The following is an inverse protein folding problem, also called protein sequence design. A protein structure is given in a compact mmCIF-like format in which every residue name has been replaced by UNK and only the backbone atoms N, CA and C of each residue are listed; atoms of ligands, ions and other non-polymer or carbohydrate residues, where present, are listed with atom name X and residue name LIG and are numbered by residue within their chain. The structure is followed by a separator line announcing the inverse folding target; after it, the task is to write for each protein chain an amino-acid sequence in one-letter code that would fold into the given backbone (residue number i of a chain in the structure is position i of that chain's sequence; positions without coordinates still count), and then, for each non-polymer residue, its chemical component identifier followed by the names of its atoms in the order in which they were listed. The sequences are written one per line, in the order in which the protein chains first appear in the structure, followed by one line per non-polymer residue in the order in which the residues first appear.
data_IF_265435062300
#
_entry.id   IF_265435062300
#
_cell.length_a   1.000
_cell.length_b   1.000
_cell.length_c   1.000
_cell.angle_alpha   90.00
_cell.angle_beta   90.00
_cell.angle_gamma   90.00
#
_symmetry.space_group_name_H-M   'P 1'
#
loop_
_entity.id
_entity.type
_entity.pdbx_description
1 polymer ?
#
# COMPACT_ATOMS: atom_id res chain seq x y z
N UNK A 1 -1.51 32.74 37.73
CA UNK A 1 -1.10 31.62 37.15
C UNK A 1 -1.38 30.99 35.62
N UNK A 2 -1.30 31.88 34.60
CA UNK A 2 -1.67 31.86 33.44
C UNK A 2 0.02 32.41 32.28
N UNK A 3 0.80 32.02 32.83
CA UNK A 3 1.91 32.27 31.58
C UNK A 3 2.22 31.21 31.22
N UNK A 4 2.08 29.69 31.69
CA UNK A 4 3.18 28.49 31.43
C UNK A 4 2.39 28.07 30.01
N UNK A 5 0.89 28.72 29.55
CA UNK A 5 0.09 27.79 28.40
C UNK A 5 0.69 28.17 26.82
N UNK A 6 1.07 29.01 26.87
CA UNK A 6 1.90 29.61 25.57
C UNK A 6 3.06 28.89 24.78
N UNK A 7 3.80 28.86 25.53
CA UNK A 7 5.37 28.01 25.39
C UNK A 7 5.18 26.54 25.00
N UNK A 8 3.89 25.97 24.57
CA UNK A 8 4.07 24.77 24.23
C UNK A 8 3.56 24.69 22.60
N UNK A 9 3.37 25.58 21.92
CA UNK A 9 2.41 25.34 20.51
C UNK A 9 4.05 25.76 19.52
N UNK A 10 4.80 25.90 19.78
CA UNK A 10 6.22 25.93 18.92
C UNK A 10 6.94 24.75 18.95
N UNK A 11 6.53 23.97 20.14
CA UNK A 11 7.66 22.78 19.87
C UNK A 11 6.58 21.14 19.32
N UNK A 12 5.57 21.35 18.76
CA UNK A 12 5.17 20.19 18.04
C UNK A 12 4.94 20.04 16.50
N UNK A 13 5.51 20.96 15.13
CA UNK A 13 5.87 21.01 13.83
C UNK A 13 7.41 19.92 14.08
N UNK A 14 8.31 19.88 14.75
CA UNK A 14 9.26 18.53 14.97
C UNK A 14 8.63 17.24 14.17
N UNK A 15 7.99 17.09 15.84
CA UNK A 15 7.38 15.73 15.78
C UNK A 15 6.88 15.09 14.83
N UNK A 16 5.61 16.36 14.62
CA UNK A 16 4.54 16.23 13.25
C UNK A 16 5.41 15.52 12.18
N UNK A 17 6.55 16.32 11.73
CA UNK A 17 7.09 16.33 10.83
C UNK A 17 7.89 14.82 10.61
N UNK A 18 8.79 14.63 11.56
CA UNK A 18 9.13 13.45 11.74
C UNK A 18 7.78 11.81 11.49
N UNK A 19 7.15 12.16 12.31
CA UNK A 19 6.18 11.51 12.00
C UNK A 19 5.47 11.18 10.43
N UNK A 20 5.59 12.37 9.60
CA UNK A 20 4.95 12.10 8.54
C UNK A 20 6.55 11.40 7.82
N UNK A 21 7.71 12.10 8.40
CA UNK A 21 8.31 11.31 7.25
C UNK A 21 8.37 10.01 7.35
N UNK A 22 8.63 9.28 8.12
CA UNK A 22 8.05 8.10 8.86
C UNK A 22 7.01 7.14 7.65
N UNK A 23 5.80 7.94 7.50
CA UNK A 23 4.60 7.44 6.41
C UNK A 23 5.54 7.68 4.87
N UNK A 24 6.25 8.53 4.62
CA UNK A 24 7.03 9.08 3.36
C UNK A 24 7.86 8.08 3.11
N UNK A 25 8.89 7.23 4.23
CA UNK A 25 9.71 6.48 4.02
C UNK A 25 8.98 4.94 3.65
N UNK A 26 8.22 4.84 4.27
CA UNK A 26 7.58 3.61 3.93
C UNK A 26 6.85 3.41 2.51
N UNK A 27 5.73 4.20 2.68
CA UNK A 27 5.57 4.43 0.96
C UNK A 27 6.87 4.68 -0.09
N UNK A 28 7.60 5.47 0.07
CA UNK A 28 8.82 5.65 -0.90
C UNK A 28 9.67 4.28 -1.13
N UNK A 29 9.66 3.52 -0.08
CA UNK A 29 10.27 1.95 0.02
C UNK A 29 9.63 1.26 -1.41
N UNK A 30 8.41 1.30 -1.51
CA UNK A 30 7.69 0.82 -2.43
C UNK A 30 7.97 0.85 -3.56
N UNK A 31 8.14 2.13 -4.14
CA UNK A 31 8.33 2.80 -5.49
C UNK A 31 10.02 2.68 -5.81
N UNK A 32 10.58 3.08 -4.82
CA UNK A 32 11.77 3.34 -5.15
C UNK A 32 12.89 2.25 -5.29
N UNK A 33 12.39 0.72 -4.57
CA UNK A 33 13.76 -0.28 -4.79
C UNK A 33 12.78 -1.01 -6.12
N UNK A 34 11.44 -0.52 -6.83
CA UNK A 34 11.15 -1.25 -7.91
C UNK A 34 12.42 -0.46 -9.22
N UNK A 35 12.94 0.55 -8.83
CA UNK A 35 13.73 0.91 -10.14
C UNK A 35 14.91 0.56 -9.78
N UNK A 36 15.28 -0.16 -8.50
CA UNK A 36 16.46 -0.68 -8.40
C UNK A 36 16.53 -2.71 -8.83
N UNK A 37 15.52 -3.18 -8.99
CA UNK A 37 15.15 -4.54 -9.55
C UNK A 37 15.78 -4.94 -10.64
N UNK A 38 16.52 -4.06 -11.74
CA UNK A 38 17.18 -4.76 -12.64
C UNK A 38 18.67 -4.99 -12.63
N UNK A 39 19.47 -3.63 -11.57
CA UNK A 39 20.31 -3.63 -11.45
C UNK A 39 20.81 -4.66 -10.20
N UNK A 40 19.89 -5.26 -9.33
CA UNK A 40 19.89 -5.84 -8.04
C UNK A 40 19.83 -7.46 -8.63
N UNK A 41 18.94 -7.50 -9.70
CA UNK A 41 19.05 -8.58 -10.52
C UNK A 41 20.12 -9.44 -10.98
N UNK A 42 20.45 -8.03 -11.62
CA UNK A 42 22.01 -8.46 -12.66
C UNK A 42 23.26 -8.92 -11.31
N UNK A 43 23.73 -7.89 -10.31
CA UNK A 43 24.50 -7.78 -9.05
C UNK A 43 24.36 -9.31 -8.65
N UNK A 44 23.27 -9.55 -7.76
CA UNK A 44 22.95 -10.56 -7.04
C UNK A 44 22.46 -12.25 -7.66
N UNK A 45 22.27 -12.02 -9.54
CA UNK A 45 22.53 -12.95 -10.02
C UNK A 45 20.93 -13.81 -9.77
N UNK A 46 20.07 -13.24 -9.52
CA UNK A 46 18.25 -12.93 -8.56
C UNK A 46 17.95 -13.88 -10.16
N UNK A 47 16.89 -14.86 -9.92
CA UNK A 47 15.64 -15.26 -10.89
C UNK A 47 15.00 -14.27 -10.79
N UNK A 48 13.95 -14.13 -11.54
CA UNK A 48 12.39 -13.50 -11.93
C UNK A 48 11.78 -13.48 -10.63
N UNK A 49 11.55 -14.68 -10.52
CA UNK A 49 10.88 -14.69 -8.93
C UNK A 49 11.23 -14.41 -8.09
N UNK A 50 12.84 -14.43 -7.69
CA UNK A 50 13.45 -13.33 -6.64
C UNK A 50 13.11 -12.36 -6.42
N UNK A 51 13.45 -11.71 -7.82
CA UNK A 51 13.11 -10.14 -7.88
C UNK A 51 11.38 -9.70 -7.63
N UNK A 52 10.75 -10.76 -7.89
CA UNK A 52 9.40 -10.25 -6.97
C UNK A 52 9.07 -10.19 -5.34
N UNK A 53 9.71 -11.43 -5.16
CA UNK A 53 10.15 -12.02 -3.48
C UNK A 53 10.68 -10.54 -3.15
N UNK A 54 11.61 -9.86 -3.89
CA UNK A 54 11.88 -8.28 -2.72
C UNK A 54 11.07 -7.54 -2.67
N UNK A 55 10.30 -7.32 -3.34
CA UNK A 55 9.00 -6.88 -2.99
C UNK A 55 8.10 -7.34 -1.96
N UNK A 56 7.73 -8.23 -2.60
CA UNK A 56 6.65 -9.46 -1.67
C UNK A 56 7.03 -9.46 -0.29
N UNK A 57 8.15 -10.07 0.06
CA UNK A 57 8.91 -10.20 0.86
C UNK A 57 8.46 -9.04 2.06
N UNK A 58 8.95 -7.66 1.62
CA UNK A 58 8.02 -6.67 2.65
C UNK A 58 6.85 -6.22 2.19
N UNK A 59 6.02 -6.67 1.46
CA UNK A 59 4.64 -6.28 1.28
C UNK A 59 3.61 -7.10 2.48
N UNK A 60 3.76 -8.59 1.66
CA UNK A 60 3.58 -9.45 2.59
C UNK A 60 2.77 -9.38 4.34
N UNK A 61 4.25 -9.47 4.83
CA UNK A 61 4.36 -8.50 6.60
C UNK A 61 3.73 -8.11 6.67
N UNK A 62 4.08 -6.71 5.95
CA UNK A 62 3.27 -5.42 6.37
C UNK A 62 1.90 -5.57 6.09
N UNK A 63 1.27 -5.95 4.89
CA UNK A 63 -0.26 -6.13 4.27
C UNK A 63 -1.18 -6.66 6.14
N UNK A 64 -0.22 -7.91 6.23
CA UNK A 64 -0.53 -8.95 7.31
C UNK A 64 -0.83 -8.39 8.69
N UNK A 65 0.60 -7.74 9.19
CA UNK A 65 0.20 -7.31 10.40
C UNK A 65 -0.49 -5.80 10.63
N UNK A 66 -0.71 -4.86 9.80
CA UNK A 66 -0.89 -3.80 9.01
C UNK A 66 -1.55 -3.19 10.81
N UNK A 67 -3.05 -4.48 11.10
CA UNK A 67 -4.42 -4.45 11.42
C UNK A 67 -3.92 -5.16 13.11
N UNK A 68 -2.94 -5.46 13.41
CA UNK A 68 -2.70 -6.35 13.95
C UNK A 68 -2.17 -5.23 14.91
N UNK A 69 -1.03 -4.13 14.47
CA UNK A 69 -0.10 -3.09 14.82
C UNK A 69 -0.90 -2.07 15.61
N UNK A 70 -2.16 -1.75 15.25
CA UNK A 70 -2.78 -0.68 15.79
C UNK A 70 -2.83 -0.97 17.06
N UNK A 71 -3.61 -2.38 17.28
CA UNK A 71 -3.75 -3.35 18.85
C UNK A 71 -2.51 -3.44 19.77
N UNK A 72 -1.20 -3.46 19.19
CA UNK A 72 -0.24 -3.24 19.58
C UNK A 72 0.15 -1.94 20.17
N UNK A 73 0.00 -0.90 19.55
CA UNK A 73 -0.01 0.52 19.80
C UNK A 73 -1.05 1.10 20.90
N UNK A 74 -2.21 0.01 21.07
CA UNK A 74 -2.97 0.77 22.52
C UNK A 74 -2.70 0.06 23.44
N UNK A 75 -2.23 -1.18 23.77
CA UNK A 75 -1.55 -1.73 24.54
C UNK A 75 0.01 -1.69 25.10
N UNK A 76 0.90 -1.04 24.05
CA UNK A 76 2.20 -0.93 24.43
C UNK A 76 2.61 0.29 24.65
N UNK A 77 1.72 1.06 24.29
CA UNK A 77 2.09 2.65 23.98
C UNK A 77 2.55 3.12 22.47
N UNK A 78 1.72 3.74 21.56
CA UNK A 78 2.10 4.32 20.23
C UNK A 78 3.53 4.52 19.77
N UNK A 79 3.96 5.56 21.23
CA UNK A 79 5.20 6.20 20.74
C UNK A 79 6.20 4.82 21.40
N UNK A 80 6.10 3.89 21.93
CA UNK A 80 7.23 2.57 22.26
C UNK A 80 7.16 2.29 20.94
N UNK A 81 6.12 1.89 19.98
CA UNK A 81 5.63 0.65 19.08
C UNK A 81 6.70 1.56 17.62
N UNK A 82 6.34 2.79 17.64
CA UNK A 82 6.51 3.94 16.82
C UNK A 82 8.19 3.92 16.98
N UNK A 83 8.96 4.19 17.91
CA UNK A 83 10.45 4.17 18.65
C UNK A 83 10.32 2.75 17.71
N UNK A 84 10.04 1.18 18.33
CA UNK A 84 10.66 -0.03 17.76
C UNK A 84 10.36 -0.41 16.24
N UNK A 85 9.38 0.30 15.44
CA UNK A 85 9.52 0.13 14.30
C UNK A 85 10.80 1.17 13.28
N UNK A 86 10.98 2.41 13.85
CA UNK A 86 11.84 3.77 13.10
C UNK A 86 13.01 2.82 13.01
N UNK A 87 13.22 2.06 14.34
CA UNK A 87 14.59 1.88 15.07
C UNK A 87 14.70 0.22 13.92
N UNK A 88 13.80 -0.53 13.92
CA UNK A 88 14.01 -1.77 12.88
C UNK A 88 13.94 -1.39 11.91
N UNK A 89 13.25 -0.60 11.90
CA UNK A 89 13.48 -0.06 9.73
C UNK A 89 15.05 -0.05 9.11
N UNK A 90 15.32 1.03 10.10
CA UNK A 90 16.71 1.62 10.01
C UNK A 90 17.57 -0.04 9.67
N UNK A 91 17.78 -0.41 11.15
CA UNK A 91 18.77 -1.60 11.32
C UNK A 91 18.46 -2.73 10.07
N UNK A 92 17.09 -2.79 9.45
CA UNK A 92 16.33 -3.75 8.04
C UNK A 92 17.07 -3.20 7.30
N UNK A 93 16.91 -1.67 6.81
CA UNK A 93 17.63 -1.01 5.80
C UNK A 93 18.79 -1.16 5.65
N UNK A 94 19.91 -1.45 6.96
CA UNK A 94 21.45 -1.32 6.75
C UNK A 94 21.33 -2.84 6.40
N UNK A 95 21.29 -3.79 6.75
CA UNK A 95 20.94 -5.00 6.62
C UNK A 95 20.67 -5.14 4.48
N UNK A 96 19.60 -4.45 4.29
CA UNK A 96 19.36 -4.74 2.81
C UNK A 96 20.48 -3.98 2.01
N UNK A 97 20.99 -2.59 2.59
CA UNK A 97 22.28 -2.26 1.72
C UNK A 97 23.87 -2.48 2.09
N UNK A 98 23.56 -3.48 2.69
CA UNK A 98 24.76 -4.63 3.08
C UNK A 98 24.65 -6.06 2.53
N UNK A 99 23.75 -6.57 2.32
CA UNK A 99 23.58 -7.88 1.74
C UNK A 99 24.47 -8.25 0.57
N UNK A 100 24.95 -9.22 0.93
CA UNK A 100 26.05 -9.77 0.18
C UNK A 100 25.28 -10.93 -0.75
N UNK A 101 23.95 -11.32 -0.76
CA UNK A 101 23.34 -12.78 -1.31
C UNK A 101 21.57 -12.47 -1.06
N UNK A 102 20.90 -13.25 -1.97
CA UNK A 102 19.75 -12.46 -2.27
C UNK A 102 18.96 -13.34 -0.72
N UNK A 103 19.26 -13.87 0.03
CA UNK A 103 18.70 -14.49 1.06
C UNK A 103 18.67 -13.77 1.95
N UNK A 104 19.94 -12.81 2.32
CA UNK A 104 19.95 -11.84 3.40
C UNK A 104 19.25 -10.60 3.04
N UNK A 105 19.06 -9.85 1.83
CA UNK A 105 18.57 -9.00 1.31
C UNK A 105 16.80 -9.14 1.44
N UNK A 106 16.21 -10.63 1.29
CA UNK A 106 14.50 -10.96 1.69
C UNK A 106 14.42 -11.17 2.55
N UNK A 107 15.77 -11.27 3.66
CA UNK A 107 15.15 -11.16 5.50
C UNK A 107 15.21 -9.71 5.90
N UNK A 108 16.10 -8.94 5.65
CA UNK A 108 15.92 -7.63 5.22
C UNK A 108 14.90 -6.98 5.40
N UNK A 109 14.16 -7.18 3.98
CA UNK A 109 12.93 -6.82 3.52
C UNK A 109 11.69 -7.33 4.34
N UNK A 110 11.64 -8.28 4.72
CA UNK A 110 10.82 -9.10 5.77
C UNK A 110 11.02 -8.34 7.25
N UNK A 111 12.08 -8.39 7.62
CA UNK A 111 12.11 -7.10 8.74
C UNK A 111 11.36 -5.30 8.28
N UNK A 112 12.11 -5.26 7.32
CA UNK A 112 11.41 -3.68 7.16
C UNK A 112 9.71 -3.99 7.05
N UNK A 113 9.26 -4.64 6.60
CA UNK A 113 7.53 -5.09 6.04
C UNK A 113 7.48 -4.77 7.61
N UNK A 114 7.27 -6.27 8.59
CA UNK A 114 7.23 -5.66 9.71
C UNK A 114 7.43 -4.37 10.77
N UNK A 115 8.59 -3.45 10.18
CA UNK A 115 8.70 -2.44 11.23
C UNK A 115 7.49 -1.63 10.50
N UNK A 116 7.56 -1.50 9.10
CA UNK A 116 6.71 -0.73 8.20
C UNK A 116 4.99 -0.55 9.01
N UNK A 117 4.74 -1.93 9.28
CA UNK A 117 3.50 -2.33 9.81
C UNK A 117 3.40 -1.54 11.12
N UNK A 118 4.51 -1.41 11.97
CA UNK A 118 4.48 -1.07 13.21
C UNK A 118 3.93 0.30 13.61
N UNK A 119 4.95 0.83 11.95
CA UNK A 119 5.00 2.53 11.90
C UNK A 119 3.86 3.38 11.24
N UNK A 120 3.09 2.76 10.78
CA UNK A 120 1.91 3.07 9.78
C UNK A 120 1.34 3.62 10.67
N UNK A 121 0.04 2.93 11.60
CA UNK A 121 -0.72 3.43 12.15
C UNK A 121 -0.28 4.11 13.83
N UNK A 122 0.82 3.69 14.07
CA UNK A 122 1.27 4.41 15.47
C UNK A 122 1.73 5.86 14.98
N UNK A 123 2.26 5.92 13.48
CA UNK A 123 2.17 7.64 13.77
C UNK A 123 1.37 8.43 13.45
N UNK A 124 -0.22 7.97 12.93
CA UNK A 124 -0.71 8.38 12.58
C UNK A 124 -1.70 8.21 13.87
N UNK A 125 -1.80 7.67 14.77
CA UNK A 125 -2.34 7.94 16.23
C UNK A 125 -1.63 8.94 17.14
N UNK A 126 -0.50 8.95 16.98
CA UNK A 126 0.72 9.72 17.47
C UNK A 126 0.32 11.29 17.37
N UNK A 127 0.55 11.62 15.77
CA UNK A 127 -0.41 12.54 15.27
C UNK A 127 -1.76 13.26 15.47
N UNK A 128 -2.51 12.42 15.76
CA UNK A 128 -4.27 12.39 16.07
C UNK A 128 -4.20 12.99 17.91
N UNK A 129 -3.29 12.13 18.44
CA UNK A 129 -3.50 12.30 20.20
C UNK A 129 -2.37 13.79 20.27
N UNK A 130 -1.98 14.20 19.35
CA UNK A 130 -0.98 15.54 19.52
C UNK A 130 -1.81 16.47 19.41
N UNK A 131 -2.51 16.44 19.08
CA UNK A 131 -3.91 17.79 18.51
C UNK A 131 -4.93 17.97 19.45
N UNK A 132 -4.78 19.71 19.59
CA UNK A 132 -4.82 20.28 20.53
C UNK A 132 -6.48 20.33 20.58
N UNK A 133 -6.93 20.37 19.39
CA UNK A 133 -8.34 20.57 18.89
C UNK A 133 -8.87 19.60 17.63
N UNK A 134 -10.33 19.61 17.09
CA UNK A 134 -10.34 18.47 16.22
C UNK A 134 -10.03 19.64 15.06
N UNK A 135 -10.20 20.53 14.47
CA UNK A 135 -9.22 21.42 13.76
C UNK A 135 -8.23 21.20 13.44
N UNK A 136 -6.96 20.95 14.34
CA UNK A 136 -5.70 20.79 14.55
C UNK A 136 -5.69 19.43 14.13
N UNK A 137 -6.26 18.48 15.23
CA UNK A 137 -6.21 17.02 14.04
C UNK A 137 -6.71 17.13 12.68
N UNK A 138 -7.49 17.60 12.16
CA UNK A 138 -8.30 17.14 11.12
C UNK A 138 -7.16 17.51 9.63
N UNK A 139 -6.53 18.98 10.24
CA UNK A 139 -5.19 19.56 9.17
C UNK A 139 -4.04 18.95 9.47
N UNK A 140 -3.76 18.40 10.51
CA UNK A 140 -2.43 17.24 10.84
C UNK A 140 -2.03 15.64 10.43
N UNK A 141 -3.39 15.43 10.27
CA UNK A 141 -3.94 14.08 9.15
C UNK A 141 -3.73 14.33 7.98
N UNK A 142 -4.37 15.76 7.69
CA UNK A 142 -4.79 15.78 6.42
C UNK A 142 -3.06 16.20 5.77
N UNK A 143 -1.77 16.65 6.66
CA UNK A 143 -0.57 17.23 6.13
C UNK A 143 0.38 15.94 6.02
N UNK A 144 -0.18 14.40 6.72
CA UNK A 144 0.17 13.52 6.66
C UNK A 144 0.16 12.57 5.73
N UNK A 145 -1.01 12.48 5.39
CA UNK A 145 -1.96 12.06 4.17
C UNK A 145 -0.95 12.52 2.67
N UNK A 146 -1.02 14.02 2.91
CA UNK A 146 -0.39 14.73 2.01
C UNK A 146 1.25 14.50 1.15
N UNK A 147 1.87 14.53 2.52
CA UNK A 147 3.64 14.10 2.64
C UNK A 147 3.61 12.34 2.55
N UNK A 148 2.57 11.24 2.85
CA UNK A 148 2.40 10.10 2.11
C UNK A 148 2.43 10.15 0.44
N UNK A 149 1.14 10.59 0.48
CA UNK A 149 0.95 10.57 -1.14
C UNK A 149 2.03 11.40 -2.14
N UNK A 150 2.76 11.76 -1.68
CA UNK A 150 4.16 12.28 -2.22
C UNK A 150 4.90 11.87 -2.50
N UNK A 151 4.77 10.75 -1.45
CA UNK A 151 6.47 9.68 -1.51
C UNK A 151 6.07 8.46 -3.00
N UNK A 152 4.82 8.58 -3.11
CA UNK A 152 4.63 7.29 -4.77
C UNK A 152 4.94 7.94 -5.66
N UNK A 153 5.02 9.19 -5.96
CA UNK A 153 5.38 10.13 -7.49
C UNK A 153 7.14 10.40 -7.39
N UNK A 154 7.68 10.49 -6.02
CA UNK A 154 8.72 10.83 -5.77
C UNK A 154 10.02 9.85 -5.78
N UNK A 155 9.30 8.26 -5.31
CA UNK A 155 9.92 7.05 -5.53
C UNK A 155 10.60 6.58 -7.17
N UNK A 156 10.27 6.80 -8.19
CA UNK A 156 10.63 6.34 -9.17
C UNK A 156 11.92 7.46 -9.91
N UNK A 157 12.03 8.64 -9.71
CA UNK A 157 12.85 9.39 -9.93
C UNK A 157 13.69 9.95 -9.34
N UNK A 158 13.82 9.36 -7.72
CA UNK A 158 14.75 9.62 -6.70
C UNK A 158 15.60 8.29 -6.70
N UNK A 159 14.95 7.28 -6.98
CA UNK A 159 15.12 5.71 -7.12
C UNK A 159 16.35 6.02 -8.63
N UNK A 160 15.69 6.45 -9.56
CA UNK A 160 16.64 6.73 -10.90
C UNK A 160 18.03 7.14 -10.51
N UNK A 161 18.01 8.26 -9.97
CA UNK A 161 19.24 8.87 -9.57
C UNK A 161 19.76 8.38 -8.62
N UNK A 162 19.63 7.87 -7.67
CA UNK A 162 20.11 7.14 -6.70
C UNK A 162 20.67 5.74 -6.99
N UNK A 163 20.28 5.00 -7.63
CA UNK A 163 20.80 3.64 -8.58
C UNK A 163 21.52 4.05 -9.44
N UNK A 164 21.82 4.88 -10.19
CA UNK A 164 22.17 5.77 -11.45
C UNK A 164 23.70 6.15 -10.64
N UNK A 165 23.79 7.01 -9.78
CA UNK A 165 24.92 7.66 -9.20
C UNK A 165 25.30 6.68 -8.17
N UNK A 166 24.74 6.12 -7.63
CA UNK A 166 25.39 5.11 -6.25
C UNK A 166 25.19 3.20 -6.07
N UNK A 167 24.38 3.66 -7.17
CA UNK A 167 23.83 1.58 -7.43
C UNK A 167 22.65 1.44 -6.80
N UNK A 168 22.04 0.48 -6.92
CA UNK A 168 20.69 -0.74 -6.05
C UNK A 168 21.27 -0.26 -4.69
N UNK A 169 22.36 -0.37 -3.80
CA UNK A 169 22.40 -0.13 -2.48
C UNK A 169 21.88 0.97 -1.83
N UNK A 170 22.06 1.92 -2.60
CA UNK A 170 21.66 3.36 -2.43
C UNK A 170 20.26 3.43 -1.82
N UNK A 171 19.55 2.91 -2.53
CA UNK A 171 17.85 3.19 -2.03
C UNK A 171 17.18 2.57 -0.82
N UNK A 172 18.27 1.50 0.18
CA UNK A 172 18.28 1.49 1.32
C UNK A 172 19.22 2.47 1.98
N UNK A 173 19.92 2.91 1.89
CA UNK A 173 20.85 3.77 2.58
C UNK A 173 20.03 4.81 2.92
N UNK A 174 19.66 5.51 2.01
CA UNK A 174 18.41 6.43 1.87
C UNK A 174 17.82 6.97 2.90
N UNK A 175 17.13 5.78 3.30
CA UNK A 175 15.96 5.80 5.02
C UNK A 175 17.38 5.70 5.92
N UNK A 176 18.59 5.52 6.21
CA UNK A 176 18.69 5.45 7.02
C UNK A 176 19.29 6.71 7.99
N UNK A 177 20.12 7.93 7.06
CA UNK A 177 19.96 9.25 8.08
C UNK A 177 18.20 10.03 8.20
N UNK A 178 17.89 9.47 7.05
CA UNK A 178 16.67 10.14 7.31
C UNK A 178 16.00 9.76 8.60
N UNK A 179 15.76 7.91 8.89
CA UNK A 179 15.28 7.82 10.51
C UNK A 179 16.14 8.29 11.36
N UNK A 180 17.35 8.38 11.08
CA UNK A 180 18.33 8.79 12.52
C UNK A 180 17.49 9.94 13.17
N UNK A 181 17.27 11.06 11.80
CA UNK A 181 17.38 12.51 12.01
C UNK A 181 15.77 12.26 12.66
N UNK A 182 14.55 11.26 12.12
CA UNK A 182 13.29 11.21 12.54
C UNK A 182 13.12 11.07 14.06
N UNK A 183 13.85 10.06 14.39
CA UNK A 183 14.14 9.65 15.80
C UNK A 183 14.02 10.50 16.78
N UNK A 184 15.00 11.41 16.88
CA UNK A 184 15.42 12.94 17.97
C UNK A 184 14.42 13.41 18.09
N UNK A 185 13.40 13.98 17.47
CA UNK A 185 12.11 14.56 18.12
C UNK A 185 11.00 13.07 18.62
N UNK A 186 11.08 12.12 17.68
CA UNK A 186 10.01 10.88 18.31
C UNK A 186 10.43 10.11 20.12
N UNK A 187 11.49 10.22 20.06
CA UNK A 187 12.15 10.32 21.46
C UNK A 187 11.81 10.69 22.20
N UNK A 188 11.59 12.30 21.88
CA UNK A 188 11.58 13.31 23.40
C UNK A 188 9.70 13.29 23.55
N UNK A 189 8.90 12.81 22.77
CA UNK A 189 7.66 12.40 23.57
C UNK A 189 7.49 11.75 24.57
N UNK A 190 6.61 12.57 25.35
CA UNK A 190 6.23 12.01 27.23
C UNK A 190 5.92 10.68 26.39
N UNK A 191 6.19 9.48 27.29
CA UNK A 191 5.66 8.34 27.13
C UNK A 191 4.54 8.47 28.10
N UNK A 192 3.62 8.18 27.18
CA UNK A 192 2.07 8.13 27.95
C UNK A 192 2.04 6.43 28.84
N UNK A 193 1.19 6.22 30.15
CA UNK A 193 1.06 4.61 30.33
C UNK A 193 0.01 4.75 29.83
N UNK A 194 -0.44 3.48 29.01
CA UNK A 194 -1.74 2.98 28.28
C UNK A 194 -2.64 2.90 30.04
N UNK A 195 -3.76 3.61 29.62
CA UNK A 195 -4.72 3.62 31.05
C UNK A 195 -5.15 2.24 30.89
N UNK A 196 -4.97 1.51 32.46
CA UNK A 196 -5.15 -0.02 32.36
C UNK A 196 -6.54 -0.21 31.64
N UNK A 197 -7.44 0.36 31.45
CA UNK A 197 -8.94 0.35 31.16
C UNK A 197 -9.03 -0.36 29.83
N UNK A 198 -8.24 -0.22 28.44
CA UNK A 198 -8.07 -0.08 27.16
C UNK A 198 -7.43 -1.39 26.35
N UNK A 199 -7.69 -2.76 27.38
CA UNK A 199 -6.88 -4.10 26.47
C UNK A 199 -7.47 -4.41 25.48
N UNK A 200 -7.45 -3.27 24.18
CA UNK A 200 -8.12 -4.56 23.19
C UNK A 200 -7.55 -5.34 23.02
N UNK A 201 -8.00 -6.58 22.69
CA UNK A 201 -7.20 -7.79 22.26
C UNK A 201 -6.80 -7.76 21.19
N UNK A 202 -5.63 -8.22 21.06
CA UNK A 202 -5.01 -8.30 19.40
C UNK A 202 -5.63 -9.35 18.73
N UNK A 203 -5.77 -9.22 17.64
CA UNK A 203 -6.30 -10.63 17.04
C UNK A 203 -4.78 -11.56 16.52
N UNK A 204 -3.93 -11.86 17.18
CA UNK A 204 -2.78 -12.41 16.71
C UNK A 204 -3.03 -13.89 16.09
N UNK A 205 -4.31 -14.52 16.22
CA UNK A 205 -4.78 -15.34 15.06
C UNK A 205 -5.27 -15.12 13.83
N UNK A 206 -5.78 -14.13 13.77
CA UNK A 206 -6.20 -13.57 12.70
C UNK A 206 -4.61 -13.05 11.45
N UNK A 207 -4.35 -12.02 12.52
CA UNK A 207 -3.07 -12.02 11.47
C UNK A 207 -1.91 -13.02 11.26
N UNK A 208 -2.34 -14.30 11.67
CA UNK A 208 -1.22 -14.92 11.48
C UNK A 208 -1.76 -15.89 10.09
N UNK A 209 -2.86 -16.15 10.36
CA UNK A 209 -4.17 -16.36 9.08
C UNK A 209 -3.62 -15.79 7.80
N UNK A 210 -3.88 -14.20 8.25
CA UNK A 210 -2.93 -13.56 7.28
C UNK A 210 -1.92 -13.69 6.20
N UNK A 211 -0.66 -13.47 7.21
CA UNK A 211 0.39 -14.19 6.83
C UNK A 211 0.28 -15.47 5.96
N UNK A 212 -0.07 -16.28 6.51
CA UNK A 212 0.04 -17.86 6.10
C UNK A 212 -0.93 -17.32 4.68
N UNK A 213 -1.83 -16.93 4.46
CA UNK A 213 -2.84 -17.03 3.12
C UNK A 213 -1.75 -16.64 2.29
N UNK A 214 -1.41 -14.67 2.81
CA UNK A 214 -0.67 -13.95 1.32
C UNK A 214 0.80 -14.82 1.58
N UNK A 215 1.31 -15.38 2.23
CA UNK A 215 2.59 -15.89 1.71
C UNK A 215 2.35 -17.18 0.51
N UNK A 216 1.62 -18.00 1.29
CA UNK A 216 1.28 -19.38 0.79
C UNK A 216 0.27 -18.82 -0.41
N UNK A 217 0.03 -17.77 -1.18
CA UNK A 217 -0.26 -17.43 -2.34
C UNK A 217 0.57 -16.87 -3.34
N UNK A 218 1.81 -15.92 -2.69
CA UNK A 218 2.64 -15.83 -3.23
C UNK A 218 3.62 -16.23 -3.95
N UNK A 219 3.93 -17.85 -2.44
CA UNK A 219 4.65 -18.65 -3.20
C UNK A 219 4.24 -19.33 -4.38
N UNK A 220 3.06 -20.15 -3.93
CA UNK A 220 2.41 -20.76 -5.64
C UNK A 220 2.31 -20.46 -6.57
N UNK A 221 1.85 -19.03 -6.67
CA UNK A 221 1.79 -18.09 -8.01
C UNK A 221 3.47 -18.11 -8.15
N UNK A 222 4.52 -17.65 -7.22
CA UNK A 222 5.94 -17.47 -8.08
C UNK A 222 6.47 -18.91 -8.30
N UNK A 223 6.19 -19.45 -7.78
CA UNK A 223 7.43 -21.11 -7.59
C UNK A 223 6.25 -22.13 -7.76
N UNK A 224 5.16 -22.51 -8.41
CA UNK A 224 4.39 -23.53 -8.22
C UNK A 224 4.55 -24.31 -9.58
N UNK A 225 4.87 -23.14 -10.77
CA UNK A 225 5.20 -23.77 -12.01
C UNK A 225 6.26 -24.60 -12.02
N UNK A 226 7.50 -24.16 -11.35
CA UNK A 226 8.55 -24.90 -11.15
C UNK A 226 8.91 -26.01 -10.01
N UNK A 227 8.04 -25.84 -9.23
CA UNK A 227 7.78 -26.90 -8.64
C UNK A 227 6.57 -27.78 -7.93
N UNK A 228 5.79 -28.55 -8.48
CA UNK A 228 4.53 -29.19 -8.23
C UNK A 228 4.30 -29.19 -6.86
N UNK A 229 4.86 -29.76 -6.55
CA UNK A 229 5.18 -30.65 -5.18
C UNK A 229 4.51 -29.23 -4.44
N UNK A 230 5.91 -28.43 -4.46
CA UNK A 230 5.38 -26.93 -3.70
C UNK A 230 4.38 -26.16 -3.54
N UNK A 231 4.47 -26.21 -4.75
CA UNK A 231 2.62 -25.30 -5.81
C UNK A 231 1.29 -26.69 -4.60
N UNK A 232 1.03 -27.82 -4.76
CA UNK A 232 0.33 -28.63 -4.40
C UNK A 232 0.07 -27.92 -2.76
N UNK A 233 1.84 -27.87 -2.17
CA UNK A 233 1.36 -27.94 -0.82
C UNK A 233 0.88 -26.38 -0.23
N UNK A 234 1.82 -25.07 -0.87
CA UNK A 234 1.22 -23.95 -0.82
C UNK A 234 0.02 -23.67 -1.23
N UNK A 235 -1.08 -24.07 -2.36
CA UNK A 235 -2.11 -24.14 -2.66
C UNK A 235 -2.92 -24.92 -1.65
N UNK A 236 -2.92 -25.93 -0.76
CA UNK A 236 -3.34 -26.74 0.03
C UNK A 236 -3.32 -25.10 1.62
N UNK A 237 -1.87 -25.18 1.77
CA UNK A 237 -1.87 -24.41 2.85
C UNK A 237 -2.58 -22.97 2.89
N UNK A 238 -2.97 -22.30 1.39
CA UNK A 238 -3.60 -20.96 1.73
C UNK A 238 -5.51 -21.46 1.81
N UNK A 239 -5.68 -22.34 1.05
CA UNK A 239 -7.40 -23.20 1.27
C UNK A 239 -7.20 -23.15 2.83
N UNK A 240 -6.40 -24.37 3.44
CA UNK A 240 -6.65 -24.28 4.97
C UNK A 240 -6.24 -23.19 5.74
N UNK A 241 -5.49 -22.26 5.44
CA UNK A 241 -5.22 -20.53 6.23
C UNK A 241 -6.66 -19.88 5.87
N UNK A 242 -7.39 -20.17 4.90
CA UNK A 242 -8.83 -19.08 4.68
C UNK A 242 -9.66 -20.25 5.25
N UNK A 243 -9.70 -20.91 5.24
CA UNK A 243 -10.81 -21.53 6.47
C UNK A 243 -10.58 -21.76 7.69
N UNK A 244 -9.19 -22.01 8.01
CA UNK A 244 -8.73 -21.31 9.50
C UNK A 244 -9.17 -20.04 9.81
N UNK A 245 -8.82 -19.30 9.10
CA UNK A 245 -9.29 -17.77 9.22
C UNK A 245 -10.82 -17.33 9.60
N UNK A 246 -11.64 -18.05 8.56
CA UNK A 246 -12.41 -17.67 8.86
C UNK A 246 -13.69 -18.59 9.93
N UNK A 247 -13.08 -19.41 10.26
CA UNK A 247 -13.90 -20.39 11.40
C UNK A 247 -12.96 -19.55 12.71
N UNK A 248 -11.93 -19.36 12.70
CA UNK A 248 -11.47 -18.28 13.87
C UNK A 248 -12.20 -17.17 13.90
N UNK A 249 -12.41 -16.41 13.22
CA UNK A 249 -13.50 -14.91 13.21
C UNK A 249 -14.92 -15.36 13.74
N UNK A 250 -15.77 -16.61 12.66
CA UNK A 250 -16.63 -16.98 13.73
C UNK A 250 -17.14 -17.30 14.99
N UNK A 251 -15.60 -17.52 15.64
CA UNK A 251 -15.58 -17.95 16.90
C UNK A 251 -15.24 -17.16 17.97
N UNK A 252 -14.55 -16.08 17.61
CA UNK A 252 -13.60 -14.91 18.21
C UNK A 252 -14.83 -13.87 18.54
N UNK A 253 -14.87 -13.74 19.95
CA UNK A 253 -15.93 -12.64 20.49
C UNK A 253 -15.31 -11.31 20.12
N UNK A 254 -14.27 -11.00 19.42
CA UNK A 254 -14.36 -10.12 19.18
C UNK A 254 -13.34 -9.85 17.46
N UNK A 255 -14.51 -10.46 16.53
CA UNK A 255 -13.84 -10.42 15.00
C UNK A 255 -12.96 -8.85 14.21
N UNK A 256 -12.24 -9.17 13.76
CA UNK A 256 -11.56 -7.75 13.16
C UNK A 256 -12.24 -6.91 12.31
N UNK A 257 -13.59 -7.26 11.77
CA UNK A 257 -14.50 -6.45 11.02
C UNK A 257 -15.82 -7.17 11.68
N UNK A 258 -16.68 -6.56 11.90
CA UNK A 258 -18.22 -6.77 12.18
C UNK A 258 -18.90 -5.75 11.31
N UNK A 259 -18.84 -6.63 9.75
CA UNK A 259 -20.32 -6.14 8.91
C UNK A 259 -21.46 -6.83 8.71
N UNK A 260 -22.15 -6.20 9.51
CA UNK A 260 -23.80 -6.10 9.13
C UNK A 260 -24.23 -6.75 7.81
N UNK A 261 -25.19 -7.46 7.71
CA UNK A 261 -25.71 -8.47 6.39
C UNK A 261 -25.99 -7.83 5.41
N UNK A 262 -26.57 -6.11 5.45
CA UNK A 262 -27.14 -5.23 4.07
C UNK A 262 -25.56 -4.71 3.96
N UNK A 263 -24.47 -4.38 4.90
CA UNK A 263 -23.64 -3.88 4.17
C UNK A 263 -21.92 -4.34 4.07
N UNK A 264 -22.22 -6.27 3.70
CA UNK A 264 -21.56 -7.19 3.35
C UNK A 264 -21.09 -7.03 1.90
N UNK A 265 -22.30 -6.62 1.04
CA UNK A 265 -21.84 -6.58 -0.84
C UNK A 265 -20.92 -4.98 -0.69
N UNK A 266 -21.41 -4.23 -0.24
CA UNK A 266 -20.76 -2.79 -0.26
C UNK A 266 -19.19 -2.63 0.09
N UNK A 267 -19.34 -3.31 1.30
CA UNK A 267 -17.91 -3.37 1.77
C UNK A 267 -16.99 -4.29 1.18
N UNK A 268 -17.26 -5.47 0.65
CA UNK A 268 -16.56 -6.43 0.34
C UNK A 268 -16.34 -6.05 -1.40
N UNK A 269 -17.17 -4.83 -1.95
CA UNK A 269 -16.69 -4.26 -3.22
C UNK A 269 -15.47 -3.31 -2.91
N UNK A 270 -15.86 -2.67 -2.14
CA UNK A 270 -14.93 -1.43 -1.48
C UNK A 270 -13.55 -1.80 -1.30
N UNK A 271 -13.19 -3.51 -0.29
CA UNK A 271 -12.15 -3.77 -0.66
C UNK A 271 -11.56 -4.56 -1.63
N UNK A 272 -12.75 -4.88 -2.10
CA UNK A 272 -12.11 -5.67 -3.72
C UNK A 272 -11.65 -4.91 -5.06
N UNK A 273 -12.15 -3.32 -4.89
CA UNK A 273 -11.91 -2.30 -5.66
C UNK A 273 -10.46 -1.82 -5.32
N UNK A 274 -9.90 -1.88 -3.80
CA UNK A 274 -8.97 -1.25 -3.37
C UNK A 274 -8.04 -2.11 -3.47
N UNK A 275 -7.84 -3.18 -3.54
CA UNK A 275 -6.93 -4.99 -4.06
C UNK A 275 -6.83 -4.44 -5.26
N UNK A 276 -7.57 -4.54 -6.28
CA UNK A 276 -7.72 -4.49 -7.47
C UNK A 276 -6.68 -3.32 -8.12
N UNK A 277 -6.83 -2.64 -7.14
CA UNK A 277 -6.25 -1.39 -7.66
C UNK A 277 -4.51 -1.06 -7.34
N UNK A 278 -4.48 -1.53 -6.30
CA UNK A 278 -2.89 -2.20 -5.82
C UNK A 278 -2.27 -2.70 -6.52
N UNK A 279 -2.91 -4.46 -7.01
CA UNK A 279 -2.54 -5.56 -7.61
C UNK A 279 -2.42 -4.81 -9.05
N UNK A 280 -3.04 -4.14 -9.95
CA UNK A 280 -2.76 -3.72 -11.16
C UNK A 280 -1.52 -2.79 -10.85
N UNK A 281 -1.80 -1.68 -9.92
CA UNK A 281 -0.61 -0.82 -10.04
C UNK A 281 1.38 -0.89 -9.57
N UNK A 282 0.87 -2.13 -8.75
CA UNK A 282 2.35 -2.42 -8.36
C UNK A 282 2.97 -3.52 -9.21
N UNK A 283 1.80 -3.83 -10.05
CA UNK A 283 2.51 -5.49 -11.41
C UNK A 283 2.89 -4.29 -11.98
N UNK A 284 1.96 -3.63 -12.78
CA UNK A 284 2.69 -2.49 -13.41
C UNK A 284 3.48 -2.37 -13.79
N UNK A 285 4.01 -1.31 -12.61
CA UNK A 285 5.09 -0.94 -11.62
C UNK A 285 6.34 -1.47 -12.07
N UNK A 286 6.15 -3.24 -11.67
CA UNK A 286 7.28 -4.15 -11.51
C UNK A 286 7.64 -4.25 -13.02
N UNK A 287 5.99 -4.71 -13.99
CA UNK A 287 6.83 -4.65 -14.90
C UNK A 287 7.32 -3.79 -16.11
N UNK A 288 6.98 -2.97 -15.86
CA UNK A 288 7.11 -1.50 -16.93
C UNK A 288 8.87 -0.91 -16.54
N UNK A 289 8.70 -0.99 -15.02
CA UNK A 289 10.46 -0.96 -14.79
C UNK A 289 11.44 -1.70 -15.55
N UNK A 290 11.25 -3.37 -15.31
CA UNK A 290 12.00 -4.30 -16.47
C UNK A 290 11.51 -3.76 -17.77
N UNK A 291 10.83 -3.61 -18.28
CA UNK A 291 10.46 -3.17 -19.68
C UNK A 291 11.45 -1.98 -20.12
N UNK A 292 11.57 -0.61 -19.75
CA UNK A 292 12.53 0.51 -19.81
C UNK A 292 13.51 0.02 -19.33
N UNK A 293 13.77 -0.71 -18.78
CA UNK A 293 15.46 -0.93 -18.26
C UNK A 293 15.89 -2.21 -18.79
N UNK A 294 15.26 -3.37 -19.01
CA UNK A 294 15.84 -3.99 -19.64
C UNK A 294 15.55 -4.64 -20.70
N UNK A 295 14.77 -4.31 -21.45
CA UNK A 295 13.91 -4.26 -22.62
C UNK A 295 14.47 -3.17 -23.43
N UNK A 296 14.35 -1.74 -23.23
CA UNK A 296 14.51 -0.82 -23.83
C UNK A 296 15.98 -0.19 -23.53
N UNK A 297 16.67 -0.81 -22.69
CA UNK A 297 17.82 -0.14 -22.35
C UNK A 297 18.04 0.90 -21.68
N UNK A 298 16.77 1.71 -21.07
CA UNK A 298 16.94 3.02 -20.33
C UNK A 298 17.47 2.94 -19.42
N UNK A 299 18.17 4.24 -19.18
CA UNK A 299 18.80 4.27 -17.68
C UNK A 299 17.92 4.38 -16.56
N UNK A 300 18.27 3.91 -15.57
CA UNK A 300 16.95 4.34 -13.97
C UNK A 300 16.70 5.47 -13.59
N UNK A 301 17.28 6.54 -14.39
CA UNK A 301 16.96 7.77 -14.43
C UNK A 301 15.56 7.95 -15.20
N UNK A 302 16.34 7.84 -16.25
CA UNK A 302 14.76 8.28 -17.53
C UNK A 302 14.21 7.16 -17.51
N UNK A 303 14.04 6.45 -16.84
CA UNK A 303 12.76 5.10 -16.25
C UNK A 303 12.27 5.76 -15.47
N UNK A 304 12.86 6.37 -14.29
CA UNK A 304 11.72 7.01 -13.60
C UNK A 304 11.08 8.26 -14.03
N UNK A 305 11.99 9.16 -14.57
CA UNK A 305 10.91 10.18 -15.42
C UNK A 305 9.91 10.24 -16.24
N UNK A 306 10.07 8.26 -17.19
CA UNK A 306 8.97 8.34 -18.25
C UNK A 306 7.96 8.06 -17.47
N UNK A 307 7.81 7.23 -16.16
CA UNK A 307 6.62 6.84 -15.08
C UNK A 307 6.42 7.68 -14.42
N UNK A 308 7.00 8.79 -13.88
CA UNK A 308 6.50 9.97 -13.60
C UNK A 308 5.15 10.36 -13.59
N UNK A 309 4.83 10.75 -14.89
CA UNK A 309 3.63 11.41 -15.08
C UNK A 309 2.65 10.69 -14.85
N UNK A 310 2.77 9.27 -14.62
CA UNK A 310 1.72 8.40 -14.55
C UNK A 310 1.27 8.44 -12.57
N UNK A 311 2.42 9.52 -11.88
CA UNK A 311 2.51 9.35 -10.52
C UNK A 311 1.99 10.62 -10.17
N UNK A 312 2.42 11.54 -10.38
CA UNK A 312 2.02 13.02 -9.95
C UNK A 312 0.41 13.72 -10.06
N UNK A 313 -0.51 12.95 -11.14
CA UNK A 313 -1.80 13.35 -10.80
C UNK A 313 -2.59 12.84 -9.40
N UNK A 314 -1.94 11.80 -8.95
CA UNK A 314 -2.40 11.13 -7.51
C UNK A 314 -2.61 12.22 -6.38
N UNK A 315 -1.53 13.29 -6.33
CA UNK A 315 -1.52 13.68 -5.09
C UNK A 315 -1.80 15.34 -5.65
N UNK A 316 -2.00 15.06 -6.10
CA UNK A 316 -2.24 16.87 -7.38
C UNK A 316 -3.45 16.90 -7.46
N UNK A 317 -4.40 15.88 -7.69
CA UNK A 317 -5.71 16.22 -7.43
C UNK A 317 -6.62 15.20 -6.06
N UNK A 318 -6.14 15.33 -5.00
CA UNK A 318 -6.88 15.37 -3.83
C UNK A 318 -7.88 16.45 -3.67
N UNK A 319 -7.73 17.35 -3.98
CA UNK A 319 -8.66 18.28 -3.69
C UNK A 319 -9.80 18.24 -4.52
N UNK A 320 -9.51 17.85 -5.71
CA UNK A 320 -10.95 18.01 -7.00
C UNK A 320 -11.25 16.73 -6.96
N UNK A 321 -10.60 15.58 -6.49
CA UNK A 321 -11.39 14.20 -6.00
C UNK A 321 -12.26 14.18 -4.99
N UNK A 322 -11.82 15.24 -4.03
CA UNK A 322 -12.64 15.64 -2.77
C UNK A 322 -14.11 15.83 -3.05
N UNK A 323 -13.88 17.53 -4.02
CA UNK A 323 -15.24 17.84 -4.69
C UNK A 323 -15.87 17.33 -5.56
N UNK A 324 -15.30 16.12 -6.31
CA UNK A 324 -16.49 15.35 -6.99
C UNK A 324 -16.84 14.27 -6.18
N UNK A 325 -16.58 13.67 -5.50
CA UNK A 325 -16.64 12.82 -4.55
C UNK A 325 -18.24 13.62 -3.38
N UNK A 326 -17.80 14.64 -3.12
CA UNK A 326 -19.18 15.27 -1.95
C UNK A 326 -20.36 15.41 -3.39
N UNK A 327 -20.11 16.05 -4.70
CA UNK A 327 -21.23 16.01 -5.67
C UNK A 327 -21.84 14.88 -6.26
N UNK A 328 -20.99 13.93 -6.25
CA UNK A 328 -21.60 12.80 -7.17
C UNK A 328 -22.16 11.72 -6.26
N UNK A 329 -20.84 11.54 -4.94
CA UNK A 329 -20.71 10.23 -4.12
C UNK A 329 -19.39 9.33 -3.99
N UNK A 330 -19.59 8.54 -3.80
CA UNK A 330 -18.17 8.09 -3.61
C UNK A 330 -18.48 6.68 -4.55
N UNK A 331 -19.11 6.02 -4.48
CA UNK A 331 -19.35 4.81 -5.69
C UNK A 331 -18.79 5.47 -7.48
N UNK A 332 -19.60 6.56 -7.72
CA UNK A 332 -19.94 7.54 -8.92
C UNK A 332 -18.24 7.83 -9.02
N UNK A 333 -17.66 8.45 -8.31
CA UNK A 333 -16.33 8.99 -8.38
C UNK A 333 -15.59 7.58 -8.24
N UNK A 334 -15.58 6.96 -7.91
CA UNK A 334 -14.85 5.42 -7.93
C UNK A 334 -14.34 4.82 -8.86
N UNK A 335 -16.17 4.67 -9.08
CA UNK A 335 -16.33 4.44 -11.26
C UNK A 335 -15.56 5.00 -12.41
N UNK A 336 -15.53 6.45 -12.22
CA UNK A 336 -15.50 7.21 -13.17
C UNK A 336 -13.54 6.77 -12.99
N UNK A 337 -13.13 7.15 -12.11
CA UNK A 337 -11.75 6.99 -11.88
C UNK A 337 -11.18 5.60 -12.27
N UNK A 338 -12.37 5.06 -12.30
CA UNK A 338 -11.23 3.18 -12.36
C UNK A 338 -11.55 3.39 -14.00
N UNK A 339 -13.16 3.98 -14.79
CA UNK A 339 -12.91 4.16 -16.14
C UNK A 339 -11.55 4.76 -16.71
N UNK A 340 -11.57 6.09 -16.65
CA UNK A 340 -10.22 6.66 -16.83
C UNK A 340 -8.78 5.70 -16.55
N UNK A 341 -8.78 5.15 -15.65
CA UNK A 341 -7.83 4.45 -15.67
C UNK A 341 -7.55 2.78 -16.37
N UNK A 342 -8.42 2.33 -16.41
CA UNK A 342 -8.54 1.47 -17.57
C UNK A 342 -8.41 2.07 -19.29
N UNK A 343 -9.07 2.76 -19.59
CA UNK A 343 -8.19 3.96 -20.54
C UNK A 343 -6.79 3.86 -20.78
N UNK A 344 -6.12 4.76 -19.57
CA UNK A 344 -5.02 5.05 -19.48
C UNK A 344 -4.09 3.06 -19.57
N UNK A 345 -4.57 2.69 -19.34
CA UNK A 345 -3.90 1.23 -19.03
C UNK A 345 -4.06 0.68 -20.43
N UNK A 346 -5.35 0.46 -21.52
CA UNK A 346 -5.28 0.19 -22.73
C UNK A 346 -4.39 0.98 -23.40
N UNK A 347 -4.33 2.42 -23.60
CA UNK A 347 -3.11 3.20 -23.73
C UNK A 347 -1.86 2.57 -23.92
N UNK A 348 -1.24 2.79 -22.61
CA UNK A 348 0.36 2.04 -22.20
C UNK A 348 0.42 0.78 -22.87
N UNK A 349 -1.19 -0.46 -22.86
CA UNK A 349 -0.57 -1.58 -23.39
C UNK A 349 -0.62 -0.99 -24.90
N UNK A 350 -1.04 -0.25 -25.74
CA UNK A 350 -0.58 -0.08 -26.90
C UNK A 350 0.22 0.98 -27.35
N UNK A 351 0.76 1.27 -26.12
CA UNK A 351 2.13 2.37 -26.38
C UNK A 351 3.46 1.79 -25.81
N UNK A 352 3.36 0.23 -25.22
CA UNK A 352 4.76 -0.06 -24.67
C UNK A 352 5.77 -0.59 -25.15
N UNK A 353 5.31 -1.11 -26.23
CA UNK A 353 5.86 -2.14 -27.83
C UNK A 353 6.66 -1.59 -29.07
N UNK A 354 6.58 0.09 -28.61
CA UNK A 354 7.13 0.54 -29.93
C UNK A 354 7.73 2.99 -29.30
N UNK A 355 8.22 2.83 -30.28
CA UNK A 355 9.05 4.29 -29.24
C UNK A 355 7.41 5.62 -29.58
N UNK A 356 6.32 4.99 -29.62
CA UNK A 356 5.12 5.79 -29.20
C UNK A 356 5.04 6.92 -27.60
N UNK A 357 6.26 7.54 -27.07
CA UNK A 357 6.67 7.86 -26.13
C UNK A 357 5.09 9.20 -25.87
N UNK A 358 4.56 9.92 -26.88
CA UNK A 358 3.46 10.62 -26.72
C UNK A 358 2.04 9.90 -26.03
N UNK A 359 1.81 9.00 -26.72
CA UNK A 359 0.38 8.06 -26.62
C UNK A 359 1.01 7.79 -25.29
N UNK A 360 1.96 7.36 -25.01
CA UNK A 360 2.76 6.56 -23.81
C UNK A 360 2.29 7.11 -22.32
N UNK A 361 3.25 8.96 -22.59
CA UNK A 361 3.08 10.05 -21.64
C UNK A 361 1.52 10.02 -21.08
N UNK A 362 0.60 10.32 -22.22
CA UNK A 362 -1.05 10.93 -22.02
C UNK A 362 -1.46 9.68 -21.42
N UNK A 363 -1.09 8.24 -21.70
CA UNK A 363 -1.93 7.14 -21.11
C UNK A 363 -1.62 6.76 -19.23
N UNK A 364 -0.21 7.37 -19.29
CA UNK A 364 0.24 7.18 -17.86
C UNK A 364 -0.85 8.56 -17.15
N UNK A 365 -0.58 9.13 -18.11
CA UNK A 365 -1.22 11.10 -16.87
C UNK A 365 -2.79 10.55 -16.86
N UNK A 366 -3.32 9.83 -17.98
CA UNK A 366 -4.76 9.42 -17.50
C UNK A 366 -4.97 8.36 -16.81
N UNK A 367 -4.19 7.41 -16.58
CA UNK A 367 -4.18 6.15 -15.30
C UNK A 367 -4.01 7.01 -14.12
N UNK A 368 -2.66 8.20 -13.85
CA UNK A 368 -2.62 8.67 -12.89
C UNK A 368 -3.82 9.12 -12.29
N UNK A 369 -4.16 10.28 -13.49
CA UNK A 369 -5.51 11.18 -12.79
C UNK A 369 -6.87 9.88 -12.29
N UNK A 370 -6.96 8.97 -12.94
CA UNK A 370 -8.22 7.77 -12.76
C UNK A 370 -7.25 7.52 -11.02
N UNK A 371 -6.48 7.23 -10.93
CA UNK A 371 -5.88 6.49 -9.44
C UNK A 371 -6.05 7.80 -8.13
N UNK A 372 -6.05 8.90 -9.13
CA UNK A 372 -5.76 10.39 -8.14
C UNK A 372 -7.83 10.37 -7.44
N UNK A 373 -8.29 10.26 -8.63
CA UNK A 373 -9.80 10.51 -8.30
C UNK A 373 -10.50 8.86 -7.63
N UNK A 374 -10.04 7.87 -7.42
CA UNK A 374 -10.27 6.44 -7.55
C UNK A 374 -10.10 6.18 -5.97
N UNK A 375 -8.99 6.86 -5.43
CA UNK A 375 -8.02 6.40 -4.38
C UNK A 375 -8.52 7.01 -2.96
N UNK A 376 -8.94 8.50 -3.01
CA UNK A 376 -9.58 8.89 -2.03
C UNK A 376 -11.31 8.47 -1.65
N UNK A 377 -11.74 8.23 -3.12
CA UNK A 377 -13.33 7.56 -3.29
C UNK A 377 -13.97 6.36 -2.54
N UNK A 378 -12.62 5.37 -2.85
CA UNK A 378 -13.14 4.20 -2.52
C UNK A 378 -12.96 4.14 -1.11
N UNK A 379 -11.83 4.61 -0.35
CA UNK A 379 -11.89 4.71 0.90
C UNK A 379 -12.97 5.20 1.72
N UNK A 380 -13.49 6.72 1.50
CA UNK A 380 -14.87 7.20 1.93
C UNK A 380 -15.79 6.19 1.70
N UNK A 381 -16.26 5.60 0.63
CA UNK A 381 -16.89 4.40 0.34
C UNK A 381 -16.85 3.45 1.19
N UNK A 382 -16.04 2.79 1.59
CA UNK A 382 -15.60 1.62 2.46
C UNK A 382 -16.12 2.45 3.99
N UNK A 383 -15.93 3.96 4.75
CA UNK A 383 -15.60 4.10 5.69
C UNK A 383 -17.25 4.32 6.17
N UNK A 384 -17.99 5.12 4.95
CA UNK A 384 -19.38 5.16 4.78
C UNK A 384 -20.62 3.84 4.96
N UNK A 385 -19.96 2.69 4.76
CA UNK A 385 -20.04 1.43 4.90
C UNK A 385 -20.40 1.14 6.29
N UNK A 386 -19.56 1.30 6.77
CA UNK A 386 -19.23 1.08 8.35
C UNK A 386 -18.64 2.22 9.16
N UNK A 387 -19.62 2.88 9.63
CA UNK A 387 -19.47 4.33 9.71
C UNK A 387 -19.59 4.01 11.57
N UNK A 388 -20.21 2.83 12.00
CA UNK A 388 -19.99 2.62 13.71
C UNK A 388 -18.53 2.00 13.64
N UNK A 389 -17.77 1.91 12.86
CA UNK A 389 -16.19 0.73 12.78
C UNK A 389 -15.44 1.34 12.01
N UNK A 390 -15.06 2.67 12.14
CA UNK A 390 -14.34 3.64 10.93
C UNK A 390 -12.87 2.67 10.90
N UNK A 391 -12.34 2.08 12.14
CA UNK A 391 -10.78 1.91 12.23
C UNK A 391 -10.89 0.99 11.99
N UNK A 392 -11.94 0.06 11.92
CA UNK A 392 -11.82 -1.22 11.21
C UNK A 392 -12.33 -1.48 9.94
N UNK A 393 -13.30 -0.21 9.20
CA UNK A 393 -13.51 -0.17 7.52
C UNK A 393 -11.59 0.50 7.03
N UNK A 394 -11.10 1.30 7.80
CA UNK A 394 -9.80 1.79 6.93
C UNK A 394 -8.68 0.86 6.93
N UNK A 395 -8.73 -0.12 7.97
CA UNK A 395 -7.86 -1.35 8.64
C UNK A 395 -7.97 -2.26 7.19
N UNK A 396 -9.16 -2.58 7.28
CA UNK A 396 -9.40 -4.05 6.15
C UNK A 396 -9.29 -3.38 4.71
N UNK A 397 -9.32 -2.08 4.13
CA UNK A 397 -9.51 -1.41 3.63
C UNK A 397 -7.91 -1.41 3.26
N UNK A 398 -7.03 -0.97 3.65
CA UNK A 398 -5.42 -1.13 3.68
C UNK A 398 -4.88 -2.29 3.89
N UNK A 399 -5.45 -3.32 4.85
CA UNK A 399 -4.38 -4.69 4.14
C UNK A 399 -5.52 -5.40 2.46
N UNK A 400 -6.25 -5.08 2.52
CA UNK A 400 -6.63 -5.77 1.35
C UNK A 400 -5.89 -4.61 0.09
N UNK A 401 -5.35 -3.60 0.25
CA UNK A 401 -4.59 -2.64 -0.82
C UNK A 401 -2.79 -3.12 -0.42
N UNK A 402 -2.59 -3.79 0.44
CA UNK A 402 -1.72 -4.12 0.29
C UNK A 402 -0.99 -5.33 0.06
N UNK A 403 -2.44 -6.22 0.59
CA UNK A 403 -2.60 -7.80 0.08
C UNK A 403 -2.34 -7.97 -1.70
N UNK A 404 -3.79 -7.04 -2.38
CA UNK A 404 -3.61 -6.68 -3.82
C UNK A 404 -2.49 -6.54 -4.39
N UNK A 405 -1.48 -5.58 -3.70
CA UNK A 405 -0.49 -5.15 -4.34
C UNK A 405 1.35 -6.49 -4.22
N UNK A 406 0.90 -7.20 -3.39
CA UNK A 406 1.81 -8.33 -3.07
C UNK A 406 1.21 -9.74 -4.17
N UNK A 407 0.17 -9.87 -4.04
CA UNK A 407 -0.30 -10.36 -5.27
C UNK A 407 -0.65 -9.98 -6.73
N UNK A 408 -0.43 -8.95 -7.23
CA UNK A 408 -0.25 -8.03 -8.42
C UNK A 408 1.30 -8.17 -8.39
N UNK A 409 2.32 -8.01 -8.09
CA UNK A 409 3.75 -8.05 -8.59
C UNK A 409 3.74 -9.74 -8.84
N UNK A 410 3.28 -10.81 -8.09
CA UNK A 410 3.30 -11.71 -7.64
C UNK A 410 2.85 -12.34 -9.57
N UNK A 411 1.42 -12.46 -9.61
CA UNK A 411 0.81 -12.16 -10.61
C UNK A 411 2.09 -11.87 -11.85
N UNK A 412 1.88 -10.74 -12.11
CA UNK A 412 2.82 -10.07 -13.52
C UNK A 412 4.06 -10.64 -13.48
N UNK A 413 5.01 -10.91 -12.15
CA UNK A 413 5.63 -11.69 -12.55
C UNK A 413 6.09 -13.15 -13.14
N UNK A 414 5.51 -14.32 -12.45
CA UNK A 414 4.73 -15.15 -12.78
C UNK A 414 4.40 -15.10 -14.22
N UNK A 415 3.43 -14.51 -14.81
CA UNK A 415 2.93 -14.54 -15.67
C UNK A 415 3.69 -14.04 -17.29
N UNK A 416 4.06 -12.79 -17.04
CA UNK A 416 5.51 -12.39 -17.67
C UNK A 416 6.57 -12.98 -18.04
N UNK A 417 6.88 -13.59 -17.06
CA UNK A 417 8.44 -14.32 -16.98
C UNK A 417 9.57 -13.71 -16.59
N UNK A 418 10.50 -14.05 -17.08
CA UNK A 418 11.65 -13.32 -17.07
C UNK A 418 12.12 -11.92 -18.63
N UNK A 419 12.52 -10.71 -18.33
CA UNK A 419 12.27 -10.03 -19.56
C UNK A 419 13.84 -10.46 -20.26
N UNK A 420 14.67 -11.09 -20.43
CA UNK A 420 15.15 -11.94 -21.45
C UNK A 420 14.76 -13.12 -22.19
N UNK A 421 13.49 -12.82 -22.44
CA UNK A 421 12.19 -13.67 -22.84
C UNK A 421 11.74 -13.30 -23.94
N UNK A 422 11.85 -13.64 -25.07
CA UNK A 422 11.41 -12.84 -26.16
C UNK A 422 9.88 -12.57 -26.34
N UNK A 423 8.76 -13.51 -25.44
CA UNK A 423 7.36 -13.14 -25.01
C UNK A 423 7.04 -12.28 -24.00
N UNK A 424 7.97 -11.64 -23.24
CA UNK A 424 7.79 -11.29 -22.01
C UNK A 424 7.09 -10.06 -22.28
N UNK A 425 7.33 -9.15 -23.03
CA UNK A 425 6.64 -7.60 -23.55
C UNK A 425 5.39 -7.92 -23.83
N UNK A 426 5.39 -8.77 -24.99
CA UNK A 426 3.62 -9.35 -25.18
C UNK A 426 2.91 -9.56 -23.83
N UNK A 427 3.55 -10.75 -23.17
CA UNK A 427 2.94 -10.87 -22.29
C UNK A 427 2.17 -9.92 -21.07
N UNK A 428 3.34 -8.98 -21.09
CA UNK A 428 3.25 -7.70 -20.22
C UNK A 428 2.46 -6.55 -20.56
N UNK A 429 1.87 -6.93 -21.98
CA UNK A 429 0.94 -6.22 -22.80
C UNK A 429 -0.29 -6.69 -22.37
N UNK A 430 -0.33 -7.97 -22.28
CA UNK A 430 -1.98 -8.81 -22.69
C UNK A 430 -2.41 -8.54 -20.88
N UNK A 431 -1.22 -8.49 -19.99
CA UNK A 431 -1.68 -8.03 -18.92
C UNK A 431 -2.05 -6.47 -18.48
N UNK A 432 -1.32 -6.02 -18.73
CA UNK A 432 -2.00 -4.28 -19.18
C UNK A 432 -3.38 -4.24 -19.40
N UNK A 433 -3.71 -4.92 -20.85
CA UNK A 433 -4.91 -5.22 -21.46
C UNK A 433 -6.26 -5.95 -20.48
N UNK A 434 -5.42 -6.72 -19.57
CA UNK A 434 -6.42 -7.39 -18.97
C UNK A 434 -6.81 -6.26 -17.79
N UNK A 435 -5.51 -5.48 -17.24
CA UNK A 435 -5.76 -4.71 -15.95
C UNK A 435 -6.84 -3.54 -16.57
N UNK A 436 -7.02 -3.60 -17.75
CA UNK A 436 -8.03 -2.12 -18.72
C UNK A 436 -9.67 -2.75 -18.21
N UNK A 437 -9.22 -4.23 -18.93
CA UNK A 437 -10.73 -4.95 -18.53
C UNK A 437 -11.61 -5.10 -17.26
N UNK A 438 -10.21 -5.54 -16.28
CA UNK A 438 -10.66 -5.61 -14.82
C UNK A 438 -11.11 -4.07 -14.42
N UNK A 439 -10.38 -3.29 -14.45
CA UNK A 439 -10.98 -1.91 -14.25
C UNK A 439 -12.58 -1.40 -14.65
N UNK A 440 -12.64 -1.78 -15.84
CA UNK A 440 -13.88 -1.74 -16.49
C UNK A 440 -15.30 -2.80 -15.56
N UNK A 441 -14.95 -3.74 -15.50
CA UNK A 441 -15.83 -4.73 -14.80
C UNK A 441 -15.77 -3.77 -12.69
N UNK A 442 -14.45 -3.69 -12.44
CA UNK A 442 -14.71 -2.82 -11.24
C UNK A 442 -15.78 -1.45 -11.36
N UNK A 443 -15.40 -0.93 -12.16
CA UNK A 443 -16.54 0.22 -12.43
C UNK A 443 -17.68 0.28 -12.50
N UNK A 444 -18.39 -0.95 -13.51
CA UNK A 444 -19.61 -1.57 -13.14
C UNK A 444 -20.45 -2.13 -11.71
N UNK A 445 -19.08 -2.77 -11.21
CA UNK A 445 -19.41 -3.25 -9.49
C UNK A 445 -19.22 -1.81 -8.55
N UNK A 446 -18.93 -0.70 -8.75
CA UNK A 446 -19.00 -0.06 -7.82
C UNK A 446 -20.64 0.53 -8.44
N UNK A 447 -20.99 0.89 -9.31
CA UNK A 447 -22.40 0.98 -9.38
C UNK A 447 -23.59 0.38 -8.86
N UNK A 448 -23.38 -1.05 -8.72
CA UNK A 448 -24.19 -1.86 -8.43
C UNK A 448 -23.99 -1.77 -6.58
N UNK A 449 -23.00 -1.41 -5.95
CA UNK A 449 -22.65 -1.30 -5.42
C UNK A 449 -23.46 -0.01 -4.60
N UNK A 450 -23.54 1.06 -5.33
CA UNK A 450 -24.20 2.41 -5.12
C UNK A 450 -25.59 1.62 -4.62
N UNK A 451 -26.17 1.27 -5.40
CA UNK A 451 -27.69 0.97 -5.91
C UNK A 451 -27.84 0.14 -4.31
N UNK A 452 -27.45 -0.58 -3.70
CA UNK A 452 -27.59 -1.63 -2.72
C UNK A 452 -27.50 -0.15 -1.40
N UNK A 453 -26.59 0.56 -1.33
CA UNK A 453 -25.92 1.16 -0.54
C UNK A 453 -26.79 1.85 -0.08
N UNK A 454 -27.71 2.86 -0.90
CA UNK A 454 -28.86 3.65 -1.07
C UNK A 454 -30.24 3.42 -0.48
N UNK A 455 -30.56 1.49 -1.01
CA UNK A 455 -31.81 1.21 -0.14
C UNK A 455 -31.70 0.79 1.35
N UNK A 456 -30.24 0.93 1.67
CA UNK A 456 -30.29 0.80 2.92
C UNK A 456 -30.67 1.92 3.79
N UNK A 457 -30.17 3.15 3.27
CA UNK A 457 -30.25 4.22 3.86
C UNK A 457 -31.34 4.52 4.71
N UNK A 458 -32.48 4.13 3.93
CA UNK A 458 -33.99 4.97 4.08
C UNK A 458 -34.31 3.62 5.43
N UNK A 459 -34.15 2.52 5.12
CA UNK A 459 -34.49 1.59 6.31
C UNK A 459 -33.74 1.18 7.29
N UNK A 460 -32.56 2.29 8.00
CA UNK A 460 -31.84 2.91 8.96
C UNK A 460 -32.32 3.74 9.50
N UNK A 461 -32.62 4.83 9.09
CA UNK A 461 -33.36 6.12 9.38
C UNK A 461 -34.85 6.35 10.13
N UNK A 462 -35.77 5.28 9.46
CA UNK A 462 -36.80 4.52 9.73
C UNK A 462 -36.94 3.67 11.31
N UNK A 463 -35.58 2.86 11.58
CA UNK A 463 -35.77 2.64 12.95
C UNK A 463 -35.04 3.47 14.08
N UNK A 464 -34.51 4.48 14.03
CA UNK A 464 -34.09 5.27 14.87
C UNK A 464 -35.88 6.06 15.08
N UNK A 465 -36.64 6.28 14.53
CA UNK A 465 -37.81 7.23 14.69
C UNK A 465 -39.10 6.67 15.62
N UNK A 466 -38.67 5.27 15.83
CA UNK A 466 -39.56 4.56 16.67
C UNK A 466 -38.80 3.98 18.04
#
# INVERSE_FOLDING_TARGET
MTIARVRNTQSRWPVTTALCTGYFLVLLDVTVVNIALPQLGSALRASGSQLAWTVDAYTVPMAALLLASGAVGDRLGHRAVVVIGFVGFGVASTVCAVAPVMSVLLLGRTAQGVCAALMLPGTLALIAQSASTERARTRAIGVWAAIGGAALPAGPPLGGLLVQLAGWRSVFWLGVPVIIAALVPIIRIPRHNPAAHNRASVDWIGAVFVVLILASAVTFILQGRENRVLGAVMAAMAVCATGGFWYAERRTAHPLVRVPAGARYPFAVACAVTALMSLCVLGSLFTLTQIFQVVHHLSPMLTGLILLPGMLPMPALGGAAAALTHKLGPWRTSALGLIASALGFGGIAGAVDGPNYPLLVCSLVLWGTGLGVLTPAIVIAALRVLPAAPGAASGASNTARHAGGALGVAIFSAVAGSPDIPTFTRSATELLAISAVAYGIAAALCLTAQERDRVREPAESTRWAN
#
